data_IF_588924151038
#
_entry.id   IF_588924151038
#
_cell.length_a   1.000
_cell.length_b   1.000
_cell.length_c   1.000
_cell.angle_alpha   90.00
_cell.angle_beta   90.00
_cell.angle_gamma   90.00
#
_symmetry.space_group_name_H-M   'P 1'
#
loop_
_entity.id
_entity.type
_entity.pdbx_description
1 polymer ?
#
# COMPACT_ATOMS: atom_id res chain seq x y z
N UNK A 1 -4.21 6.00 -31.91
CA UNK A 1 -4.28 5.10 -30.62
C UNK A 1 -5.23 5.56 -30.43
N UNK A 2 -7.16 5.15 -30.31
CA UNK A 2 -8.30 6.29 -29.81
C UNK A 2 -7.91 6.20 -28.58
N UNK A 3 -8.77 7.58 -27.67
CA UNK A 3 -8.42 7.84 -26.43
C UNK A 3 -9.31 6.77 -25.59
N UNK A 4 -10.28 6.06 -26.19
CA UNK A 4 -10.76 5.30 -25.55
C UNK A 4 -9.92 4.15 -24.71
N UNK A 5 -9.25 3.22 -26.08
CA UNK A 5 -8.22 2.02 -26.24
C UNK A 5 -7.09 2.47 -25.00
N UNK A 6 -7.00 3.79 -25.09
CA UNK A 6 -5.84 4.34 -24.29
C UNK A 6 -6.05 4.38 -22.32
N UNK A 7 -7.26 4.86 -22.19
CA UNK A 7 -7.97 4.86 -20.71
C UNK A 7 -8.32 3.24 -20.75
N UNK A 8 -8.52 2.66 -20.98
CA UNK A 8 -8.92 1.30 -20.59
C UNK A 8 -7.99 0.18 -20.90
N UNK A 9 -6.61 1.11 -21.46
CA UNK A 9 -5.68 0.28 -20.83
C UNK A 9 -4.42 0.78 -19.53
N UNK A 10 -4.74 1.88 -19.37
CA UNK A 10 -4.80 2.56 -18.43
C UNK A 10 -5.07 2.02 -17.00
N UNK A 11 -6.68 1.57 -17.15
CA UNK A 11 -7.63 1.05 -15.73
C UNK A 11 -6.92 -0.44 -15.61
N UNK A 12 -7.00 -1.04 -17.05
CA UNK A 12 -6.55 -2.43 -16.69
C UNK A 12 -5.51 -2.54 -15.99
N UNK A 13 -4.02 -1.81 -16.55
CA UNK A 13 -2.90 -1.85 -15.98
C UNK A 13 -2.97 -1.46 -14.25
N UNK A 14 -3.82 -0.39 -13.84
CA UNK A 14 -4.10 0.13 -12.36
C UNK A 14 -4.24 -1.39 -12.12
N UNK A 15 -5.36 -1.82 -12.31
CA UNK A 15 -5.77 -3.11 -11.61
C UNK A 15 -5.05 -4.24 -11.63
N UNK A 16 -4.54 -4.46 -12.22
CA UNK A 16 -3.27 -5.56 -12.53
C UNK A 16 -2.22 -5.26 -11.15
N UNK A 17 -1.42 -4.20 -11.30
CA UNK A 17 -0.64 -3.83 -9.92
C UNK A 17 -1.58 -3.54 -8.48
N UNK A 18 -2.61 -3.21 -8.44
CA UNK A 18 -3.20 -3.54 -7.29
C UNK A 18 -3.48 -4.55 -6.85
N UNK A 19 -4.30 -5.94 -7.99
CA UNK A 19 -3.80 -7.79 -8.09
C UNK A 19 -2.57 -8.16 -7.38
N UNK A 20 -1.65 -7.69 -8.19
CA UNK A 20 -0.05 -8.20 -7.32
C UNK A 20 0.26 -7.58 -6.15
N UNK A 21 0.05 -5.78 -5.93
CA UNK A 21 0.04 -5.84 -4.53
C UNK A 21 -0.46 -6.74 -3.91
N UNK A 22 -1.89 -6.37 -3.69
CA UNK A 22 -2.74 -7.32 -2.50
C UNK A 22 -2.22 -8.80 -2.33
N UNK A 23 -1.51 -9.59 -3.36
CA UNK A 23 -1.58 -10.77 -3.36
C UNK A 23 -0.17 -10.88 -2.84
N UNK A 24 0.61 -10.27 -3.06
CA UNK A 24 2.25 -10.41 -2.40
C UNK A 24 2.07 -9.83 -1.04
N UNK A 25 1.19 -9.08 -0.68
CA UNK A 25 1.08 -8.39 1.10
C UNK A 25 0.44 -8.97 1.69
N UNK A 26 -0.65 -9.81 1.31
CA UNK A 26 -1.41 -10.73 1.94
C UNK A 26 -0.64 -12.23 1.94
N UNK A 27 0.28 -12.70 0.81
CA UNK A 27 1.13 -13.69 1.34
C UNK A 27 1.94 -13.12 2.48
N UNK A 28 2.96 -12.19 2.41
CA UNK A 28 4.00 -11.56 3.98
C UNK A 28 3.18 -11.28 5.20
N UNK A 29 1.79 -11.16 5.02
CA UNK A 29 1.07 -10.46 6.21
C UNK A 29 1.03 -11.90 6.96
N UNK A 30 0.04 -12.96 6.15
CA UNK A 30 -0.42 -14.31 6.32
C UNK A 30 1.10 -15.21 7.10
N UNK A 31 2.19 -14.68 6.44
CA UNK A 31 3.68 -15.91 6.84
C UNK A 31 3.87 -15.38 8.24
N UNK A 32 4.35 -13.65 8.32
CA UNK A 32 4.68 -13.16 9.31
C UNK A 32 3.77 -12.62 10.21
N UNK A 33 2.07 -12.22 10.27
CA UNK A 33 1.68 -12.48 11.79
C UNK A 33 0.40 -13.18 11.50
N UNK A 34 0.83 -14.69 11.27
CA UNK A 34 -0.02 -15.43 11.66
C UNK A 34 -1.97 -15.16 11.33
N UNK A 35 -2.15 -14.28 9.98
CA UNK A 35 -3.49 -13.88 9.76
C UNK A 35 -3.89 -14.97 8.95
N UNK A 36 -4.65 -15.57 9.17
CA UNK A 36 -5.80 -16.41 8.37
C UNK A 36 -5.46 -16.05 7.04
N UNK A 37 -5.99 -16.85 5.77
CA UNK A 37 -5.64 -16.98 4.44
C UNK A 37 -7.19 -15.36 4.13
N UNK A 38 -8.35 -15.46 4.68
CA UNK A 38 -9.27 -14.44 4.52
C UNK A 38 -8.90 -13.47 5.05
N UNK A 39 -8.27 -13.16 6.71
CA UNK A 39 -7.83 -11.98 6.86
C UNK A 39 -6.60 -11.04 6.37
N UNK A 40 -5.90 -12.09 5.62
CA UNK A 40 -4.56 -11.63 4.74
C UNK A 40 -5.33 -10.95 3.54
N UNK A 41 -6.06 -11.69 2.84
CA UNK A 41 -6.89 -11.22 1.15
C UNK A 41 -7.39 -9.91 2.27
N UNK A 42 -8.74 -9.94 3.12
CA UNK A 42 -9.20 -9.01 3.19
C UNK A 42 -8.46 -7.13 3.44
N UNK A 43 -7.61 -8.12 4.52
CA UNK A 43 -6.37 -6.94 4.96
C UNK A 43 -6.15 -6.21 4.22
N UNK A 44 -5.02 -6.75 2.93
CA UNK A 44 -4.26 -6.32 1.84
C UNK A 44 -5.42 -5.45 0.77
N UNK A 45 -6.38 -6.28 0.74
CA UNK A 45 -7.22 -5.70 -0.53
C UNK A 45 -7.77 -3.90 0.36
N UNK A 46 -8.84 -4.25 1.34
CA UNK A 46 -9.31 -2.95 2.06
C UNK A 46 -7.81 -1.74 1.72
N UNK A 47 -6.83 -2.13 2.41
CA UNK A 47 -5.71 -1.44 2.87
C UNK A 47 -5.39 -0.96 1.39
N UNK A 48 -4.76 -1.73 0.17
CA UNK A 48 -4.30 -1.08 -1.41
C UNK A 48 -5.60 -0.46 -2.12
N UNK A 49 -6.72 -0.54 -1.16
CA UNK A 49 -7.84 0.00 -2.27
C UNK A 49 -8.01 1.42 -1.43
N UNK A 50 -8.04 1.76 -0.37
CA UNK A 50 -7.79 2.60 0.34
C UNK A 50 -6.84 3.52 -0.14
N UNK A 51 -5.37 3.20 -0.02
CA UNK A 51 -4.22 4.06 -0.33
C UNK A 51 -4.15 3.98 -1.59
N UNK A 52 -5.26 3.56 -2.99
CA UNK A 52 -5.39 4.29 -4.21
C UNK A 52 -6.74 5.61 -4.19
N UNK A 53 -7.62 5.45 -3.40
CA UNK A 53 -8.67 6.14 -2.99
C UNK A 53 -7.98 7.92 -2.64
N UNK A 54 -6.99 7.60 -1.17
CA UNK A 54 -6.20 8.59 -0.98
C UNK A 54 -4.95 9.40 -1.75
N UNK A 55 -4.71 8.16 -2.61
CA UNK A 55 -3.98 8.69 -3.65
C UNK A 55 -3.90 9.53 -4.60
N UNK A 56 -5.59 9.27 -5.07
CA UNK A 56 -6.20 9.95 -5.77
C UNK A 56 -6.50 11.42 -5.40
N UNK A 57 -6.80 11.22 -4.14
CA UNK A 57 -7.66 12.65 -3.41
C UNK A 57 -6.15 13.47 -3.39
N UNK A 58 -4.96 13.26 -2.68
CA UNK A 58 -3.78 14.21 -2.84
C UNK A 58 -3.56 14.10 -4.03
N UNK A 59 -3.19 13.29 -5.09
CA UNK A 59 -2.75 13.82 -6.55
C UNK A 59 -3.82 14.64 -6.98
N UNK A 60 -5.13 15.01 -6.66
CA UNK A 60 -5.83 16.33 -7.37
C UNK A 60 -5.89 17.40 -6.45
N UNK A 61 -5.72 17.31 -4.84
CA UNK A 61 -5.43 18.06 -4.33
C UNK A 61 -4.18 18.88 -4.43
N UNK A 62 -2.98 17.95 -5.34
CA UNK A 62 -1.70 18.93 -5.73
C UNK A 62 -1.63 19.32 -6.82
N UNK A 63 -2.37 18.35 -8.30
CA UNK A 63 -2.61 18.99 -9.29
C UNK A 63 -2.84 20.33 -9.29
N UNK A 64 -3.83 20.59 -8.45
CA UNK A 64 -4.92 22.12 -8.88
C UNK A 64 -3.72 23.14 -8.44
N UNK A 65 -2.65 23.02 -7.32
CA UNK A 65 -1.85 24.39 -7.50
C UNK A 65 -0.43 24.07 -7.96
N UNK A 66 -0.42 23.02 -8.39
CA UNK A 66 1.11 22.31 -9.25
C UNK A 66 1.42 23.74 -10.42
N UNK A 67 2.88 23.86 -10.72
CA UNK A 67 2.94 24.09 -11.48
C UNK A 67 3.19 23.30 -12.84
N UNK A 68 2.79 23.52 -14.33
CA UNK A 68 2.60 22.80 -15.58
C UNK A 68 3.48 22.00 -15.56
N UNK A 69 5.38 22.18 -14.96
CA UNK A 69 6.41 21.27 -14.61
C UNK A 69 5.87 19.86 -14.28
N UNK A 70 5.28 19.95 -12.94
CA UNK A 70 5.11 19.09 -11.74
C UNK A 70 3.53 18.46 -12.09
N UNK A 71 2.76 19.48 -12.69
CA UNK A 71 1.74 18.43 -13.37
C UNK A 71 1.72 17.71 -14.25
N UNK A 72 3.03 17.69 -15.04
CA UNK A 72 3.12 16.64 -16.35
C UNK A 72 4.37 15.58 -15.67
N UNK A 73 4.69 15.70 -14.81
CA UNK A 73 5.75 14.78 -13.90
C UNK A 73 4.81 13.99 -13.33
N UNK A 74 3.22 14.36 -12.51
CA UNK A 74 2.35 14.21 -11.94
C UNK A 74 1.32 13.04 -13.22
N UNK A 75 1.38 13.97 -13.83
CA UNK A 75 0.20 12.96 -15.06
C UNK A 75 1.05 11.58 -15.36
N UNK A 76 2.50 12.22 -15.82
CA UNK A 76 3.30 10.63 -16.34
C UNK A 76 3.64 9.32 -14.68
N UNK A 77 3.01 10.03 -13.58
CA UNK A 77 3.44 9.04 -12.72
C UNK A 77 1.93 8.43 -12.42
N UNK A 78 0.67 9.10 -12.91
CA UNK A 78 -0.77 8.39 -12.59
C UNK A 78 -0.88 7.95 -14.32
N UNK A 79 -0.46 8.33 -15.23
CA UNK A 79 -0.52 7.34 -16.14
C UNK A 79 0.65 6.10 -16.54
N UNK A 80 1.24 6.02 -15.88
CA UNK A 80 2.54 5.44 -15.79
C UNK A 80 3.11 5.33 -16.99
N UNK A 81 3.39 6.18 -17.48
CA UNK A 81 3.41 6.36 -18.88
C UNK A 81 5.07 6.09 -19.24
N UNK A 82 5.44 4.92 -20.34
CA UNK A 82 6.60 5.24 -21.12
C UNK A 82 7.40 6.39 -21.74
N UNK A 83 7.78 6.76 -20.51
CA UNK A 83 9.56 8.06 -21.41
C UNK A 83 10.64 7.82 -20.80
N UNK A 84 11.61 7.78 -21.67
CA UNK A 84 13.12 7.28 -21.73
C UNK A 84 13.83 7.77 -20.87
N UNK A 85 13.73 8.85 -20.02
CA UNK A 85 14.45 9.46 -18.98
C UNK A 85 14.36 9.12 -17.77
N UNK A 86 15.09 9.01 -16.58
CA UNK A 86 14.98 9.00 -15.08
C UNK A 86 15.03 10.28 -14.93
N UNK A 87 13.92 11.39 -14.82
CA UNK A 87 14.32 12.27 -14.08
C UNK A 87 13.95 12.54 -13.09
N UNK A 88 15.17 13.29 -12.02
CA UNK A 88 14.72 13.45 -10.42
C UNK A 88 13.51 13.92 -9.92
N UNK A 89 12.27 14.38 -10.26
CA UNK A 89 11.18 15.01 -10.21
C UNK A 89 10.48 13.40 -10.42
N UNK A 90 10.63 12.29 -10.91
CA UNK A 90 10.40 10.97 -11.52
C UNK A 90 10.56 10.25 -9.94
N UNK A 91 11.81 10.46 -9.09
CA UNK A 91 12.03 9.71 -8.32
C UNK A 91 11.75 10.75 -6.79
N UNK A 92 11.76 11.82 -7.17
CA UNK A 92 10.59 11.95 -5.91
C UNK A 92 9.38 12.04 -5.82
N UNK A 93 8.29 12.13 -7.15
CA UNK A 93 6.99 11.13 -6.99
C UNK A 93 6.87 9.95 -6.36
N UNK A 94 8.00 9.35 -6.78
CA UNK A 94 8.09 7.77 -6.57
C UNK A 94 8.24 7.57 -5.00
N UNK A 95 9.34 8.64 -4.81
CA UNK A 95 9.44 8.23 -2.74
C UNK A 95 7.89 8.94 -2.12
N UNK A 96 7.47 10.03 -2.63
CA UNK A 96 6.88 10.30 -2.18
C UNK A 96 5.25 9.65 -1.96
N UNK A 97 4.71 9.19 -2.97
CA UNK A 97 3.96 8.19 -2.98
C UNK A 97 4.13 6.84 -2.22
N UNK A 98 5.07 6.07 -2.49
CA UNK A 98 5.87 4.95 -1.34
C UNK A 98 5.66 5.41 0.30
N UNK A 99 6.05 6.74 0.65
CA UNK A 99 5.75 7.11 2.16
C UNK A 99 4.47 7.18 2.14
N UNK A 100 3.72 7.63 1.34
CA UNK A 100 2.14 8.03 1.61
C UNK A 100 1.31 6.84 1.73
N UNK A 101 1.83 5.75 1.12
CA UNK A 101 1.18 4.74 0.92
C UNK A 101 1.44 3.51 2.15
N UNK A 102 2.70 4.07 2.41
CA UNK A 102 2.69 2.86 3.44
C UNK A 102 2.22 3.39 5.06
N UNK A 103 2.24 4.97 4.99
CA UNK A 103 1.45 5.81 6.06
C UNK A 103 0.05 5.48 6.22
N UNK A 104 -0.61 5.19 4.89
CA UNK A 104 -2.20 4.98 4.72
C UNK A 104 -2.08 3.08 5.72
N UNK A 105 -1.29 2.84 5.14
CA UNK A 105 -1.11 1.27 5.52
C UNK A 105 -0.71 0.21 7.02
N UNK A 106 -0.06 1.46 7.33
CA UNK A 106 0.24 1.94 8.96
C UNK A 106 -0.99 2.34 9.72
N UNK A 107 -1.63 3.02 9.76
CA UNK A 107 -2.81 3.93 10.06
C UNK A 107 -4.04 2.67 10.01
N UNK A 108 -4.00 2.33 8.88
CA UNK A 108 -5.05 1.02 8.45
C UNK A 108 -5.04 -0.21 9.15
N UNK A 109 -3.60 -0.65 9.47
CA UNK A 109 -3.68 -1.73 10.41
C UNK A 109 -3.79 -1.37 11.57
N UNK A 110 -3.70 -0.27 12.68
CA UNK A 110 -4.08 -0.36 13.69
C UNK A 110 -5.49 -0.13 13.91
N UNK A 111 -6.62 0.53 13.02
CA UNK A 111 -7.56 0.38 12.60
C UNK A 111 -8.25 -1.03 13.40
N UNK A 112 -7.32 -1.63 11.87
CA UNK A 112 -7.68 -3.07 11.71
C UNK A 112 -8.02 -4.03 12.93
N UNK A 113 -7.20 -3.46 13.51
CA UNK A 113 -6.14 -4.33 15.05
C UNK A 113 -7.43 -4.13 15.72
N UNK A 114 -7.92 -2.61 16.03
CA UNK A 114 -9.29 -2.16 16.75
C UNK A 114 -10.36 -3.31 17.24
N UNK A 115 -11.12 -3.16 15.86
CA UNK A 115 -11.53 -3.60 14.95
C UNK A 115 -11.60 -5.58 15.40
N UNK A 116 -10.99 -5.98 15.11
CA UNK A 116 -10.65 -7.53 15.54
C UNK A 116 -10.37 -8.05 17.04
N UNK A 117 -10.03 -7.07 17.69
CA UNK A 117 -9.72 -7.11 18.98
C UNK A 117 -11.36 -6.83 19.90
N UNK A 118 -12.11 -5.81 19.51
CA UNK A 118 -13.19 -6.18 19.86
C UNK A 118 -13.91 -7.23 19.64
N UNK A 119 -14.07 -7.84 18.42
CA UNK A 119 -14.74 -9.25 18.10
C UNK A 119 -14.63 -10.29 19.08
N UNK A 120 -12.90 -10.38 19.61
CA UNK A 120 -12.61 -12.00 20.20
C UNK A 120 -13.29 -10.83 21.84
N UNK A 121 -12.79 -9.80 22.19
CA UNK A 121 -13.60 -9.50 23.43
C UNK A 121 -14.91 -9.77 23.72
N UNK A 122 -16.10 -9.69 22.86
CA UNK A 122 -17.30 -9.88 22.68
C UNK A 122 -18.04 -10.94 22.64
N UNK A 123 -16.56 -12.04 22.73
CA UNK A 123 -16.89 -13.99 22.93
C UNK A 123 -16.20 -13.78 24.36
N UNK A 124 -15.76 -13.25 24.92
CA UNK A 124 -15.14 -14.02 26.27
C UNK A 124 -15.33 -13.37 27.39
N UNK A 125 -16.57 -13.35 27.90
CA UNK A 125 -16.78 -13.12 29.26
C UNK A 125 -16.60 -14.72 29.87
N UNK A 126 -15.43 -14.76 31.32
CA UNK A 126 -15.08 -15.55 32.23
C UNK A 126 -13.62 -15.49 32.33
N UNK A 127 -13.48 -15.34 33.36
CA UNK A 127 -12.15 -15.81 34.11
C UNK A 127 -10.82 -14.87 33.90
N UNK A 128 -10.86 -13.88 34.67
CA UNK A 128 -10.11 -14.16 36.68
C UNK A 128 -8.61 -13.96 36.31
N UNK A 129 -7.77 -12.58 36.29
CA UNK A 129 -6.56 -12.13 36.94
C UNK A 129 -5.27 -13.22 37.15
N UNK A 130 -4.75 -12.51 36.74
CA UNK A 130 -3.04 -12.18 37.60
C UNK A 130 -2.30 -11.43 36.90
N UNK A 131 -1.89 -10.64 37.79
CA UNK A 131 -0.58 -9.53 38.42
C UNK A 131 0.14 -8.83 37.21
N UNK A 132 0.00 -7.50 37.56
CA UNK A 132 0.65 -6.19 36.60
C UNK A 132 2.58 -6.48 37.19
N UNK A 133 3.60 -7.28 36.22
CA UNK A 133 4.50 -6.98 36.74
C UNK A 133 5.69 -7.29 35.13
N UNK A 134 6.16 -6.51 34.26
CA UNK A 134 7.10 -6.85 33.28
C UNK A 134 6.22 -7.10 31.92
N UNK A 135 5.44 -5.79 31.60
CA UNK A 135 4.78 -6.17 30.33
C UNK A 135 5.23 -5.17 29.09
N UNK A 136 6.11 -4.03 29.74
CA UNK A 136 6.52 -3.44 28.69
C UNK A 136 7.54 -3.47 27.57
N UNK A 137 8.36 -4.20 27.42
CA UNK A 137 9.24 -4.95 26.50
C UNK A 137 8.45 -5.49 25.68
N UNK A 138 7.56 -6.37 26.25
CA UNK A 138 6.82 -7.51 25.25
C UNK A 138 6.05 -6.87 24.13
N UNK A 139 4.77 -5.59 24.87
CA UNK A 139 4.44 -4.93 23.69
C UNK A 139 4.87 -4.31 22.97
N UNK A 140 6.01 -3.27 23.05
CA UNK A 140 7.08 -2.39 22.04
C UNK A 140 7.76 -3.91 20.82
N UNK A 141 7.79 -4.88 21.38
CA UNK A 141 8.66 -5.75 20.24
C UNK A 141 7.45 -6.53 19.41
N UNK A 142 6.32 -6.63 19.91
CA UNK A 142 5.31 -6.65 19.58
C UNK A 142 4.53 -5.73 18.28
N UNK A 143 4.75 -4.42 18.71
CA UNK A 143 4.64 -3.36 17.42
C UNK A 143 5.47 -3.34 16.50
N UNK A 144 6.92 -3.09 17.41
CA UNK A 144 8.38 -3.35 16.04
C UNK A 144 8.16 -4.10 15.18
N UNK A 145 7.70 -5.21 15.24
CA UNK A 145 7.85 -6.47 14.24
C UNK A 145 6.73 -6.48 13.62
N UNK A 146 5.43 -5.99 13.84
CA UNK A 146 4.52 -5.41 13.27
C UNK A 146 4.56 -4.39 12.15
N UNK A 147 5.18 -3.46 12.82
CA UNK A 147 5.65 -2.39 12.04
C UNK A 147 6.46 -2.55 10.47
N UNK A 148 7.96 -3.65 10.98
CA UNK A 148 8.44 -3.95 10.18
C UNK A 148 7.84 -5.26 9.16
N UNK A 149 7.05 -6.06 9.62
CA UNK A 149 5.82 -6.80 8.38
C UNK A 149 5.14 -5.73 7.80
N UNK A 150 5.11 -4.56 7.70
CA UNK A 150 4.01 -3.85 6.86
C UNK A 150 4.58 -3.38 6.34
N UNK A 151 6.27 -2.62 6.58
CA UNK A 151 6.81 -1.86 5.52
C UNK A 151 7.38 -3.25 4.97
N UNK A 152 8.01 -4.19 5.54
CA UNK A 152 8.67 -5.21 4.11
C UNK A 152 7.44 -5.37 3.17
N UNK A 153 5.97 -5.66 3.26
CA UNK A 153 5.36 -6.14 3.06
C UNK A 153 4.90 -5.01 1.73
N UNK A 154 4.94 -3.95 2.10
CA UNK A 154 4.37 -2.58 1.33
C UNK A 154 6.11 -2.42 0.19
N UNK A 155 7.15 -2.92 1.20
CA UNK A 155 8.62 -2.19 0.16
C UNK A 155 8.47 -3.69 -1.09
N UNK A 156 8.41 -4.98 -0.62
CA UNK A 156 8.50 -5.69 -1.76
C UNK A 156 7.22 -5.82 -2.52
N UNK A 157 6.29 -5.31 -2.39
CA UNK A 157 4.96 -5.07 -3.28
C UNK A 157 5.34 -3.91 -4.37
N UNK A 158 5.87 -2.75 -3.39
CA UNK A 158 6.07 -2.15 -4.50
C UNK A 158 7.34 -1.55 -5.46
N UNK A 159 8.53 -2.78 -5.11
CA UNK A 159 9.35 -2.89 -6.04
C UNK A 159 9.05 -3.59 -6.60
N UNK A 160 8.51 -4.67 -6.90
CA UNK A 160 7.77 -5.58 -7.77
C UNK A 160 6.77 -4.66 -9.03
N UNK A 161 6.17 -3.89 -8.48
CA UNK A 161 5.15 -3.09 -9.34
C UNK A 161 6.27 -2.03 -10.36
N UNK A 162 7.35 -1.53 -9.25
CA UNK A 162 8.36 -0.71 -9.88
C UNK A 162 9.17 -1.62 -11.04
N UNK A 163 9.56 -2.79 -10.67
CA UNK A 163 10.12 -3.32 -11.77
C UNK A 163 9.48 -3.61 -12.93
N UNK A 164 7.76 -4.07 -13.01
CA UNK A 164 7.16 -4.49 -13.98
C UNK A 164 7.14 -3.02 -15.17
N UNK A 165 6.68 -1.87 -14.36
CA UNK A 165 6.54 -0.60 -14.83
C UNK A 165 7.73 -0.23 -15.20
N UNK A 166 9.42 -0.49 -14.91
CA UNK A 166 10.80 -0.32 -15.70
C UNK A 166 10.83 -0.52 -17.28
N UNK A 167 10.22 -2.32 -16.85
CA UNK A 167 10.19 -3.54 -18.25
C UNK A 167 9.32 -3.08 -18.84
N UNK A 168 8.18 -2.62 -18.56
CA UNK A 168 7.36 -2.07 -19.85
C UNK A 168 7.75 -1.27 -20.45
N UNK A 169 8.47 -0.16 -19.59
CA UNK A 169 9.22 1.50 -20.31
C UNK A 169 10.21 1.14 -21.35
N UNK A 170 11.26 0.06 -20.86
CA UNK A 170 12.21 0.18 -22.04
C UNK A 170 12.16 -0.97 -23.01
N UNK A 171 10.78 -1.89 -22.88
CA UNK A 171 10.41 -3.28 -23.90
C UNK A 171 9.08 -2.16 -24.78
N UNK A 172 9.02 -1.07 -24.60
CA UNK A 172 8.11 -0.64 -25.38
C UNK A 172 6.66 -1.63 -26.06
N UNK A 173 5.94 -2.36 -24.87
CA UNK A 173 4.96 -3.05 -24.96
C UNK A 173 3.87 -2.73 -24.88
#
# INVERSE_FOLDING_TARGET
MEPNILIARILLNRLLYLLISIYIEAFILRRNLRFTPRESVQYASVMNLFAEIIGCFVFFSIFSGASREFQAGLMLYLGRYPINLVSFNRLYVTVFYFVLYLLVKLQGFEIFRILVSQEENSGAEIEGSKSPSRAYPIFFQGIVSRFRTILRAHTVSYLVNLFIILFQTEFQI
#
